data_IF_602114495427
#
_entry.id   IF_602114495427
#
_cell.length_a   1.000
_cell.length_b   1.000
_cell.length_c   1.000
_cell.angle_alpha   90.00
_cell.angle_beta   90.00
_cell.angle_gamma   90.00
#
_symmetry.space_group_name_H-M   'P 1'
#
loop_
_entity.id
_entity.type
_entity.pdbx_description
1 polymer ?
#
# COMPACT_ATOMS: atom_id res chain seq x y z
N UNK A 1 -11.48 20.61 -4.27
CA UNK A 1 -11.20 20.35 -3.04
C UNK A 1 -11.11 19.00 -2.49
N UNK A 2 -9.77 19.61 -1.68
CA UNK A 2 -9.11 17.50 -1.02
C UNK A 2 -10.72 17.33 -0.29
N UNK A 3 -11.20 15.80 -0.89
CA UNK A 3 -11.76 15.29 -0.13
C UNK A 3 -11.34 14.99 1.41
N UNK A 4 -12.47 15.40 2.11
CA UNK A 4 -12.06 15.23 3.39
C UNK A 4 -11.88 13.83 4.10
N UNK A 5 -10.42 13.87 4.26
CA UNK A 5 -9.85 12.13 4.69
C UNK A 5 -10.40 11.61 5.80
N UNK A 6 -11.11 10.59 6.09
CA UNK A 6 -12.11 10.02 7.33
C UNK A 6 -10.45 9.42 7.99
N UNK A 7 -10.44 10.20 9.41
CA UNK A 7 -9.59 9.92 10.55
C UNK A 7 -9.29 8.38 10.77
N UNK A 8 -7.82 8.19 10.41
CA UNK A 8 -7.79 6.87 10.97
C UNK A 8 -8.50 6.68 12.40
N UNK A 9 -8.89 5.66 12.41
CA UNK A 9 -9.39 5.03 13.64
C UNK A 9 -9.85 3.54 13.70
N UNK A 10 -9.00 3.00 15.63
CA UNK A 10 -9.59 1.56 15.34
C UNK A 10 -10.73 0.88 15.45
N UNK A 11 -12.11 2.39 15.09
CA UNK A 11 -13.58 1.94 15.05
C UNK A 11 -13.50 1.61 13.46
N UNK A 12 -12.88 2.59 13.05
CA UNK A 12 -12.65 2.20 11.53
C UNK A 12 -12.53 0.93 11.25
N UNK A 13 -11.38 0.68 11.78
CA UNK A 13 -10.93 -0.59 11.31
C UNK A 13 -12.03 -1.65 12.08
N UNK A 14 -12.76 -1.64 13.37
CA UNK A 14 -13.40 -2.72 13.34
C UNK A 14 -14.29 -2.95 12.50
N UNK A 15 -15.60 -1.74 12.20
CA UNK A 15 -16.54 -1.30 11.24
C UNK A 15 -15.92 -2.33 10.01
N UNK A 16 -14.62 -2.46 9.25
CA UNK A 16 -14.59 -3.28 8.37
C UNK A 16 -14.28 -4.83 8.85
N UNK A 17 -13.41 -4.83 9.82
CA UNK A 17 -14.02 -6.20 10.26
C UNK A 17 -14.93 -6.98 10.90
N UNK A 18 -15.94 -6.03 11.21
CA UNK A 18 -17.42 -6.85 11.70
C UNK A 18 -18.05 -6.85 10.14
N UNK A 19 -18.07 -5.74 9.37
CA UNK A 19 -18.34 -6.26 7.74
C UNK A 19 -18.25 -7.44 7.25
N UNK A 20 -16.69 -7.49 7.17
CA UNK A 20 -15.88 -8.80 6.82
C UNK A 20 -16.55 -10.25 7.87
N UNK A 21 -17.36 -10.49 8.70
CA UNK A 21 -17.66 -11.32 9.43
C UNK A 21 -16.94 -11.51 10.73
N UNK A 22 -16.07 -10.90 11.67
CA UNK A 22 -15.56 -10.93 12.86
C UNK A 22 -16.81 -10.49 13.73
N UNK A 23 -16.38 -11.87 14.68
CA UNK A 23 -17.34 -12.02 15.39
C UNK A 23 -16.71 -11.75 17.09
N UNK A 24 -15.07 -11.35 17.46
CA UNK A 24 -14.94 -11.63 18.76
C UNK A 24 -15.34 -10.13 19.44
N UNK A 25 -15.18 -9.99 20.37
CA UNK A 25 -15.97 -8.76 21.21
C UNK A 25 -15.20 -7.18 20.90
N UNK A 26 -15.79 -6.14 20.62
CA UNK A 26 -15.39 -4.56 19.96
C UNK A 26 -14.02 -4.23 20.42
N UNK A 27 -14.04 -5.01 22.04
CA UNK A 27 -12.25 -4.42 22.54
C UNK A 27 -11.52 -5.14 21.59
N UNK A 28 -11.56 -6.25 21.63
CA UNK A 28 -10.73 -7.00 20.72
C UNK A 28 -10.22 -6.42 19.94
N UNK A 29 -11.45 -6.22 19.02
CA UNK A 29 -11.13 -5.44 17.19
C UNK A 29 -10.92 -3.80 18.01
N UNK A 30 -11.16 -3.38 18.71
CA UNK A 30 -10.14 -2.17 18.80
C UNK A 30 -8.75 -1.80 19.37
N UNK A 31 -8.44 -3.06 19.64
CA UNK A 31 -7.09 -3.49 20.51
C UNK A 31 -6.08 -3.93 18.79
N UNK A 32 -6.81 -4.50 17.95
CA UNK A 32 -5.97 -4.78 16.63
C UNK A 32 -6.26 -3.92 16.13
N UNK A 33 -7.00 -2.66 15.59
CA UNK A 33 -7.13 -1.67 15.01
C UNK A 33 -6.15 -0.50 15.95
N UNK A 34 -5.65 -0.52 17.11
CA UNK A 34 -4.96 0.26 18.08
C UNK A 34 -3.26 -0.17 17.52
N UNK A 35 -3.64 -1.70 17.36
CA UNK A 35 -2.06 -2.00 16.87
C UNK A 35 -1.85 -1.97 15.46
N UNK A 36 -2.63 -1.75 14.52
CA UNK A 36 -2.10 -1.48 13.15
C UNK A 36 -2.07 0.00 13.11
N UNK A 37 -2.57 1.21 13.84
CA UNK A 37 -2.21 2.12 13.75
C UNK A 37 -1.49 2.69 13.91
N UNK A 38 -0.64 1.65 15.43
CA UNK A 38 0.82 2.12 15.96
C UNK A 38 1.77 1.82 14.82
N UNK A 39 1.94 0.73 13.87
CA UNK A 39 2.47 0.20 13.16
C UNK A 39 2.78 1.10 12.00
N UNK A 40 1.79 1.63 11.65
CA UNK A 40 1.37 2.78 10.43
C UNK A 40 1.69 3.48 11.07
N UNK A 41 2.45 4.16 12.51
CA UNK A 41 2.53 5.27 13.10
C UNK A 41 4.19 5.52 13.26
N UNK A 42 5.24 4.71 12.84
CA UNK A 42 6.51 4.02 13.28
C UNK A 42 7.19 5.38 12.18
N UNK A 43 9.04 5.77 13.58
CA UNK A 43 8.62 6.57 12.93
C UNK A 43 9.88 6.68 11.58
N UNK A 44 10.16 5.42 11.38
CA UNK A 44 11.11 5.60 9.79
C UNK A 44 10.38 5.88 8.94
N UNK A 45 9.14 6.13 8.79
CA UNK A 45 7.76 5.84 7.84
C UNK A 45 7.76 7.32 7.51
N UNK A 46 7.77 7.59 6.13
CA UNK A 46 7.46 8.80 5.54
C UNK A 46 6.72 9.16 4.11
N UNK A 47 6.69 7.62 3.89
CA UNK A 47 5.33 7.56 2.51
C UNK A 47 4.64 6.74 2.66
N UNK A 48 4.95 5.86 3.09
CA UNK A 48 3.96 4.43 4.01
C UNK A 48 3.46 5.04 5.66
N UNK A 49 2.60 6.02 5.78
CA UNK A 49 2.21 6.31 6.67
C UNK A 49 0.42 5.93 6.82
N UNK A 50 0.05 6.68 8.33
CA UNK A 50 -1.63 7.00 8.37
C UNK A 50 -2.03 7.33 7.48
N UNK A 51 -1.23 8.37 6.34
CA UNK A 51 -2.15 9.76 5.75
C UNK A 51 -2.47 8.53 3.74
N UNK A 52 -1.14 7.45 3.78
CA UNK A 52 -1.02 6.61 2.71
C UNK A 52 -2.11 5.41 2.76
N UNK A 53 -2.49 4.76 4.11
CA UNK A 53 -3.27 4.29 4.27
C UNK A 53 -4.64 4.79 4.38
N UNK A 54 -4.74 5.90 5.09
CA UNK A 54 -6.33 6.69 5.16
C UNK A 54 -6.37 6.35 3.66
N UNK A 55 -5.74 6.87 2.32
CA UNK A 55 -5.86 7.54 1.31
C UNK A 55 -6.31 6.22 0.93
N UNK A 56 -5.85 5.16 0.86
CA UNK A 56 -6.37 3.79 0.39
C UNK A 56 -7.88 3.14 0.66
N UNK A 57 -7.70 3.31 1.99
CA UNK A 57 -9.01 3.08 2.78
C UNK A 57 -10.09 4.14 1.94
N UNK A 58 -10.01 5.02 2.04
CA UNK A 58 -11.19 6.18 0.77
C UNK A 58 -11.45 5.64 -0.25
N UNK A 59 -10.05 4.71 -1.04
CA UNK A 59 -10.42 4.37 -2.29
C UNK A 59 -11.25 3.48 -2.51
N UNK A 60 -10.64 2.58 -1.15
CA UNK A 60 -11.58 0.84 -1.56
C UNK A 60 -12.70 1.04 -1.02
N UNK A 61 -13.48 2.25 -0.34
CA UNK A 61 -14.92 2.43 0.23
C UNK A 61 -15.39 1.44 1.12
N UNK A 62 -16.60 0.86 0.33
CA UNK A 62 -17.11 -0.08 1.59
C UNK A 62 -17.00 -1.69 1.04
N UNK A 63 -15.80 -1.86 0.83
CA UNK A 63 -15.32 -3.45 0.57
C UNK A 63 -14.42 -3.70 1.71
N UNK A 64 -15.18 -4.87 2.24
CA UNK A 64 -14.97 -5.08 3.59
C UNK A 64 -13.27 -5.74 3.34
N UNK A 65 -12.92 -7.03 2.47
CA UNK A 65 -12.37 -7.79 2.39
C UNK A 65 -10.91 -6.89 1.95
N UNK A 66 -11.28 -5.82 0.72
CA UNK A 66 -9.90 -5.20 0.43
C UNK A 66 -9.63 -4.19 1.13
N UNK A 67 -10.47 -3.63 2.17
CA UNK A 67 -9.94 -3.17 2.91
C UNK A 67 -9.19 -3.40 4.46
N UNK A 68 -9.68 -4.88 4.79
CA UNK A 68 -8.50 -5.20 5.52
C UNK A 68 -7.67 -5.56 5.08
N UNK A 69 -7.27 -5.96 3.79
CA UNK A 69 -5.83 -6.34 2.99
C UNK A 69 -5.33 -4.55 2.95
N UNK A 70 -6.24 -3.60 2.73
CA UNK A 70 -5.40 -2.27 2.95
C UNK A 70 -4.64 -1.74 4.86
N UNK A 71 -5.67 -2.36 5.52
CA UNK A 71 -5.04 -2.21 6.53
C UNK A 71 -3.45 -2.71 6.85
N UNK A 72 -3.61 -4.22 6.10
CA UNK A 72 -2.55 -5.26 6.89
C UNK A 72 -1.52 -4.85 5.70
N UNK A 73 -1.67 -4.26 4.33
CA UNK A 73 -0.36 -4.78 3.19
C UNK A 73 1.32 -4.43 3.30
N UNK A 74 1.02 -3.03 4.29
CA UNK A 74 2.28 -2.62 4.99
C UNK A 74 2.65 -2.40 6.53
N UNK A 75 1.75 -3.52 7.47
CA UNK A 75 1.73 -3.24 8.61
C UNK A 75 3.16 -3.53 9.11
N UNK A 76 3.66 -4.70 8.49
CA UNK A 76 5.30 -4.46 8.73
C UNK A 76 6.44 -3.88 7.37
N UNK A 77 6.93 -3.07 8.02
CA UNK A 77 7.77 -2.65 6.88
C UNK A 77 8.97 -1.73 7.96
N UNK A 78 10.22 -2.53 7.26
CA UNK A 78 11.06 -2.56 7.28
C UNK A 78 12.21 -2.39 6.35
N UNK A 79 12.48 -0.86 5.63
CA UNK A 79 13.30 -0.59 4.54
C UNK A 79 14.24 -1.37 3.88
N UNK A 80 14.65 -2.38 4.99
CA UNK A 80 16.49 -3.07 4.80
C UNK A 80 16.31 -5.07 4.80
N UNK A 81 15.02 -5.07 4.51
CA UNK A 81 13.79 -6.45 4.47
C UNK A 81 13.59 -6.40 3.19
N UNK A 82 13.50 -7.58 2.41
CA UNK A 82 13.29 -8.03 1.02
C UNK A 82 11.97 -9.10 1.67
N UNK A 83 11.24 -9.20 2.94
CA UNK A 83 9.85 -10.14 2.81
C UNK A 83 8.86 -9.43 3.78
N UNK A 84 8.96 -7.96 3.43
CA UNK A 84 7.98 -6.74 4.88
C UNK A 84 6.43 -7.75 4.37
N UNK A 85 6.24 -7.86 2.60
CA UNK A 85 5.02 -8.63 2.08
C UNK A 85 4.55 -9.74 2.88
N UNK A 86 5.34 -10.96 3.02
CA UNK A 86 5.02 -11.91 3.24
C UNK A 86 4.73 -12.01 4.93
N UNK A 87 5.53 -11.11 5.90
CA UNK A 87 5.81 -10.51 7.18
C UNK A 87 4.00 -9.99 7.63
N UNK A 88 3.79 -9.06 6.71
CA UNK A 88 2.36 -8.29 7.05
C UNK A 88 1.38 -9.13 6.19
N UNK A 89 1.50 -10.17 5.37
CA UNK A 89 0.81 -11.05 5.38
C UNK A 89 0.35 -12.06 6.86
N UNK A 90 1.23 -12.62 7.29
CA UNK A 90 1.49 -13.50 8.45
C UNK A 90 0.99 -12.58 9.74
N UNK A 91 1.67 -11.85 9.57
CA UNK A 91 0.87 -10.60 11.04
C UNK A 91 -0.36 -10.52 10.71
N UNK A 92 -1.01 -10.07 9.54
CA UNK A 92 -2.63 -9.43 9.52
C UNK A 92 -3.22 -10.68 9.62
N UNK A 93 -2.79 -12.20 9.57
CA UNK A 93 -3.67 -13.27 9.32
C UNK A 93 -3.96 -13.41 10.83
N UNK A 94 -3.15 -13.82 11.54
CA UNK A 94 -2.65 -13.94 13.13
C UNK A 94 -3.72 -12.62 13.87
N UNK A 95 -3.49 -11.15 13.36
CA UNK A 95 -4.53 -10.31 14.05
C UNK A 95 -6.32 -10.72 13.73
N UNK A 96 -6.19 -11.07 12.22
CA UNK A 96 -7.56 -11.04 11.78
C UNK A 96 -8.45 -12.53 12.66
N UNK A 97 -7.30 -13.70 13.01
CA UNK A 97 -7.71 -14.53 13.71
C UNK A 97 -8.05 -14.90 15.07
N UNK A 98 -7.75 -13.35 15.49
CA UNK A 98 -8.16 -13.00 16.94
C UNK A 98 -9.10 -12.26 16.64
N UNK A 99 -9.59 -11.75 15.79
CA UNK A 99 -10.26 -11.23 15.44
C UNK A 99 -12.07 -11.90 15.42
N UNK A 100 -11.71 -13.35 15.32
CA UNK A 100 -12.57 -14.50 14.76
C UNK A 100 -13.27 -14.09 13.23
N UNK A 101 -12.66 -13.68 12.70
CA UNK A 101 -12.77 -13.28 10.85
C UNK A 101 -12.70 -14.61 10.57
N UNK A 102 -13.53 -15.08 9.39
CA UNK A 102 -14.02 -16.29 8.78
C UNK A 102 -13.01 -16.16 8.16
N UNK A 103 -12.38 -18.02 7.94
CA UNK A 103 -10.58 -18.47 7.69
C UNK A 103 -11.06 -18.11 6.12
N UNK A 104 -11.77 -18.48 5.04
CA UNK A 104 -12.08 -18.06 3.93
C UNK A 104 -12.13 -16.43 3.35
N UNK A 105 -12.56 -15.96 4.21
CA UNK A 105 -12.08 -14.21 4.44
C UNK A 105 -10.88 -14.04 4.86
N UNK A 106 -9.91 -14.14 5.82
CA UNK A 106 -8.35 -14.21 6.16
C UNK A 106 -7.45 -14.71 5.22
N UNK A 107 -7.74 -15.94 4.07
CA UNK A 107 -7.04 -16.35 3.56
C UNK A 107 -7.12 -15.43 1.74
N UNK A 108 -8.54 -14.88 1.45
CA UNK A 108 -8.39 -13.57 0.58
C UNK A 108 -7.39 -12.67 0.78
N UNK A 109 -7.72 -11.91 2.25
CA UNK A 109 -6.72 -10.63 2.82
C UNK A 109 -5.62 -11.24 2.46
N UNK A 110 -5.00 -12.23 3.13
CA UNK A 110 -3.86 -12.78 2.92
C UNK A 110 -3.07 -12.93 1.63
N UNK A 111 -3.90 -13.56 0.54
CA UNK A 111 -3.20 -13.52 -0.84
C UNK A 111 -3.70 -12.00 -1.54
N UNK A 112 -4.37 -10.69 -0.94
CA UNK A 112 -4.32 -9.79 -1.43
C UNK A 112 -2.88 -8.86 -1.02
N UNK A 113 -3.21 -9.22 0.22
CA UNK A 113 -1.21 -8.23 0.89
C UNK A 113 -0.13 -8.89 0.19
N UNK A 114 -0.06 -9.98 0.06
CA UNK A 114 0.94 -10.58 -0.47
C UNK A 114 0.91 -10.53 -2.18
N UNK A 115 0.12 -9.63 -2.86
CA UNK A 115 -0.21 -9.31 -4.35
C UNK A 115 0.38 -8.07 -4.35
N UNK A 116 0.76 -7.28 -3.16
CA UNK A 116 1.29 -5.81 -3.26
C UNK A 116 2.80 -6.31 -3.59
N UNK A 117 3.50 -7.21 -3.26
CA UNK A 117 4.83 -7.41 -3.59
C UNK A 117 5.51 -7.22 -5.05
N UNK A 118 4.60 -7.16 -5.93
CA UNK A 118 4.67 -6.81 -7.52
C UNK A 118 3.66 -6.59 -8.35
N UNK A 119 2.06 -6.14 -7.60
CA UNK A 119 1.49 -5.49 -8.07
C UNK A 119 0.90 -6.40 -9.52
N UNK A 120 1.27 -7.74 -9.24
CA UNK A 120 0.87 -8.48 -10.83
C UNK A 120 -0.90 -9.04 -10.49
N UNK A 121 -1.66 -7.95 -10.98
CA UNK A 121 -3.12 -8.37 -11.21
C UNK A 121 -3.91 -9.67 -12.49
N UNK A 122 -3.96 -11.01 -11.46
CA UNK A 122 -4.69 -11.65 -12.67
C UNK A 122 -5.71 -11.15 -13.63
N UNK A 123 -6.24 -11.60 -14.94
CA UNK A 123 -7.03 -11.40 -15.37
C UNK A 123 -8.59 -11.30 -15.11
N UNK A 124 -9.66 -10.86 -14.33
CA UNK A 124 -10.63 -11.08 -13.30
C UNK A 124 -10.71 -10.82 -11.93
N UNK A 125 -9.70 -10.46 -11.70
CA UNK A 125 -9.60 -10.46 -10.14
C UNK A 125 -9.54 -8.67 -9.65
N UNK A 126 -10.52 -9.10 -9.33
CA UNK A 126 -11.60 -7.71 -8.48
C UNK A 126 -10.94 -6.48 -7.80
N UNK A 127 -10.63 -8.01 -6.56
CA UNK A 127 -10.47 -7.39 -5.27
C UNK A 127 -8.86 -6.73 -5.63
N UNK A 128 -8.08 -7.76 -6.35
CA UNK A 128 -6.60 -7.34 -6.58
C UNK A 128 -6.79 -6.04 -7.54
N UNK A 129 -7.23 -5.64 -8.25
CA UNK A 129 -7.62 -4.63 -8.72
C UNK A 129 -7.80 -3.46 -8.11
N UNK A 130 -8.64 -3.65 -7.46
CA UNK A 130 -9.21 -2.36 -6.02
C UNK A 130 -8.01 -2.39 -5.97
N UNK A 131 -7.31 -3.39 -4.93
CA UNK A 131 -6.36 -2.63 -4.10
C UNK A 131 -5.09 -2.56 -4.73
N UNK A 132 -4.66 -2.77 -6.11
CA UNK A 132 -3.52 -2.27 -6.82
C UNK A 132 -3.84 -0.87 -7.38
N UNK A 133 -4.97 -0.87 -7.44
CA UNK A 133 -5.29 0.63 -7.92
C UNK A 133 -5.72 1.33 -6.99
N UNK A 134 -5.76 1.22 -6.02
CA UNK A 134 -5.57 1.85 -4.44
C UNK A 134 -4.07 2.52 -3.34
N UNK A 135 -3.30 1.04 -3.76
CA UNK A 135 -1.92 1.69 -3.30
C UNK A 135 -1.00 2.02 -4.36
N UNK A 136 -1.12 2.22 -5.41
CA UNK A 136 -0.40 2.51 -6.58
C UNK A 136 -1.05 4.22 -6.96
N UNK A 137 -2.27 4.54 -6.01
CA UNK A 137 -3.01 5.55 -7.09
C UNK A 137 -2.04 6.78 -6.55
N UNK A 138 -1.20 7.08 -6.11
CA UNK A 138 0.42 8.17 -6.19
C UNK A 138 0.67 8.24 -6.93
N UNK A 139 0.97 7.62 -8.35
CA UNK A 139 1.96 7.06 -8.96
C UNK A 139 0.80 8.26 -10.26
N UNK A 140 -0.18 8.29 -10.33
CA UNK A 140 -0.62 9.07 -11.24
C UNK A 140 -1.31 10.94 -10.78
N UNK A 141 -0.67 10.72 -9.34
CA UNK A 141 -0.74 12.47 -8.70
C UNK A 141 -0.32 13.61 -9.57
N UNK A 142 -0.77 14.77 -9.93
CA UNK A 142 0.07 15.73 -10.36
C UNK A 142 1.20 15.83 -9.85
N UNK A 143 2.37 16.19 -10.90
CA UNK A 143 3.63 15.95 -10.69
C UNK A 143 4.68 17.04 -9.27
N UNK A 144 3.83 18.07 -8.95
CA UNK A 144 4.53 18.31 -7.59
C UNK A 144 4.02 17.48 -6.28
N UNK A 145 2.94 16.69 -6.76
CA UNK A 145 2.77 15.81 -5.12
C UNK A 145 3.60 14.41 -5.39
N UNK A 146 3.43 13.64 -6.43
CA UNK A 146 4.39 12.90 -7.56
C UNK A 146 5.94 13.01 -6.54
N UNK A 147 6.42 14.15 -6.86
CA UNK A 147 7.55 14.37 -6.07
C UNK A 147 8.41 14.84 -4.74
N UNK A 148 6.68 14.95 -4.02
CA UNK A 148 6.64 14.78 -2.56
C UNK A 148 6.96 13.15 -2.20
N UNK A 149 6.05 12.53 -2.88
CA UNK A 149 6.15 11.36 -2.96
C UNK A 149 7.34 10.28 -2.81
N UNK A 150 7.91 10.79 -4.26
CA UNK A 150 9.30 10.26 -4.14
C UNK A 150 10.22 11.07 -3.39
N UNK A 151 10.20 11.98 -2.29
CA UNK A 151 11.26 12.79 -1.37
C UNK A 151 10.83 11.35 -0.39
N UNK A 152 9.83 11.70 -0.03
CA UNK A 152 9.46 10.84 1.59
C UNK A 152 9.86 9.07 1.13
N UNK A 153 9.35 8.96 -0.24
CA UNK A 153 10.31 7.09 -0.04
C UNK A 153 12.12 7.50 0.13
N UNK A 154 12.36 8.25 -0.73
CA UNK A 154 13.80 8.79 -0.20
C UNK A 154 14.08 8.95 0.79
N UNK A 155 13.27 9.26 1.63
CA UNK A 155 13.87 9.64 3.17
C UNK A 155 13.63 8.16 4.00
N UNK A 156 12.90 7.33 3.75
CA UNK A 156 12.66 6.25 4.03
C UNK A 156 13.72 5.05 3.90
N UNK A 157 14.88 5.23 2.55
CA UNK A 157 15.83 4.68 2.55
C UNK A 157 17.42 5.54 2.64
N UNK A 158 17.22 6.53 3.82
CA UNK A 158 18.49 7.71 4.16
C UNK A 158 19.22 6.78 4.06
N UNK A 159 19.36 5.80 5.16
CA UNK A 159 20.03 4.64 4.81
C UNK A 159 20.93 4.26 3.87
N UNK A 160 20.67 4.21 2.97
CA UNK A 160 21.23 3.84 1.76
C UNK A 160 22.22 4.77 0.74
N UNK A 161 23.15 4.27 0.45
CA UNK A 161 24.24 5.56 -0.35
C UNK A 161 23.19 5.74 -1.88
N UNK A 162 23.60 7.21 -1.99
CA UNK A 162 22.57 7.53 -3.22
C UNK A 162 23.58 7.10 -4.18
N UNK A 163 24.21 6.46 -5.13
CA UNK A 163 24.10 5.32 -6.13
C UNK A 163 23.55 4.56 -5.90
N UNK A 164 23.20 3.74 -5.15
CA UNK A 164 22.70 2.34 -4.67
C UNK A 164 20.91 2.90 -4.85
N UNK A 165 20.77 3.83 -4.19
CA UNK A 165 19.49 4.09 -4.02
C UNK A 165 19.21 4.00 -5.39
N UNK A 166 19.59 5.02 -6.14
CA UNK A 166 19.04 5.36 -7.97
C UNK A 166 19.23 4.09 -8.62
N UNK A 167 20.14 2.82 -8.10
CA UNK A 167 19.76 1.80 -8.94
C UNK A 167 18.78 0.71 -8.73
N UNK A 168 18.36 1.00 -7.17
CA UNK A 168 17.45 0.10 -6.74
C UNK A 168 16.05 0.73 -7.06
N UNK A 169 15.37 2.42 -6.92
CA UNK A 169 14.59 2.79 -7.27
C UNK A 169 14.27 2.72 -8.78
N UNK A 170 15.11 2.90 -9.49
CA UNK A 170 15.41 2.72 -11.18
C UNK A 170 14.90 1.16 -11.44
N UNK A 171 14.76 -0.07 -10.34
CA UNK A 171 14.56 -1.39 -10.72
C UNK A 171 13.14 -1.33 -10.23
N UNK A 172 12.95 -0.85 -9.40
CA UNK A 172 11.20 -0.76 -9.04
C UNK A 172 10.55 -0.04 -10.36
N UNK A 173 10.88 1.20 -10.39
CA UNK A 173 10.01 2.05 -11.66
C UNK A 173 10.22 0.89 -12.91
N UNK A 174 10.93 0.28 -13.24
CA UNK A 174 11.23 -0.60 -14.43
C UNK A 174 10.61 -1.65 -14.25
N UNK A 175 10.33 -2.40 -12.85
CA UNK A 175 9.51 -3.33 -12.68
C UNK A 175 8.10 -3.22 -12.81
N UNK A 176 7.40 -1.53 -12.17
CA UNK A 176 6.12 -1.30 -12.44
C UNK A 176 5.62 -1.12 -14.08
N UNK A 177 7.03 -0.21 -14.65
CA UNK A 177 6.67 0.00 -15.95
C UNK A 177 6.66 -1.77 -16.74
N UNK A 178 7.05 -2.51 -16.57
CA UNK A 178 6.62 -3.60 -17.20
C UNK A 178 5.16 -4.42 -16.84
N UNK A 179 4.53 -4.03 -16.19
CA UNK A 179 3.52 -4.23 -15.69
C UNK A 179 2.52 -4.44 -17.16
N UNK A 180 1.43 -5.21 -17.24
CA UNK A 180 0.55 -4.93 -18.46
C UNK A 180 -0.17 -3.83 -18.27
N UNK A 181 -0.71 -3.35 -16.70
CA UNK A 181 -1.53 -2.26 -16.66
C UNK A 181 -1.31 -1.90 -15.08
N UNK A 182 -1.35 -1.29 -14.87
CA UNK A 182 -0.75 0.07 -12.61
C UNK A 182 -2.15 0.05 -12.61
N UNK A 183 -3.12 0.45 -13.31
CA UNK A 183 -4.65 0.45 -12.93
C UNK A 183 -5.54 -0.27 -13.94
N UNK A 184 -6.17 -0.89 -13.41
CA UNK A 184 -6.92 -1.80 -13.45
C UNK A 184 -8.55 -1.36 -13.43
N UNK A 185 -8.96 -0.84 -12.44
CA UNK A 185 -10.22 0.07 -12.42
C UNK A 185 -10.38 1.96 -12.77
N UNK A 186 -9.00 2.00 -12.76
CA UNK A 186 -9.33 3.12 -13.06
C UNK A 186 -8.20 3.49 -14.25
N UNK A 187 -8.18 2.83 -15.66
CA UNK A 187 -7.60 2.73 -16.80
C UNK A 187 -7.20 4.44 -17.36
N UNK A 188 -7.62 5.44 -17.22
CA UNK A 188 -7.76 6.72 -17.66
C UNK A 188 -6.33 7.81 -16.82
N UNK A 189 -6.05 6.62 -15.78
CA UNK A 189 -5.13 7.11 -14.89
C UNK A 189 -3.61 6.44 -15.22
N UNK A 190 -3.59 5.67 -16.02
CA UNK A 190 -2.13 4.88 -16.44
C UNK A 190 -1.32 6.09 -17.40
N UNK A 191 -1.88 6.44 -18.27
CA UNK A 191 -1.11 7.53 -18.90
C UNK A 191 -0.60 9.04 -18.08
N UNK A 192 -0.85 9.04 -17.47
CA UNK A 192 -0.09 9.93 -16.41
C UNK A 192 0.17 9.50 -14.99
N UNK A 193 0.07 8.05 -14.66
CA UNK A 193 1.20 7.49 -13.94
C UNK A 193 2.42 7.04 -14.62
N UNK A 194 2.37 6.25 -15.89
CA UNK A 194 3.75 6.18 -16.46
C UNK A 194 4.61 7.60 -17.18
N UNK A 195 3.38 8.79 -17.30
CA UNK A 195 4.48 9.50 -17.67
C UNK A 195 5.11 9.99 -16.69
N UNK A 196 4.52 10.35 -15.36
CA UNK A 196 5.45 9.95 -14.10
C UNK A 196 6.53 9.55 -13.35
N UNK A 197 6.43 8.05 -13.72
CA UNK A 197 7.41 7.01 -13.93
C UNK A 197 8.73 6.96 -14.74
N UNK A 198 8.08 7.40 -15.91
CA UNK A 198 8.92 8.19 -16.64
C UNK A 198 9.86 9.46 -16.72
N UNK A 199 9.68 10.29 -16.33
CA UNK A 199 10.16 11.59 -15.45
C UNK A 199 10.57 11.06 -14.75
N UNK A 200 10.37 10.27 -13.54
CA UNK A 200 11.19 9.94 -12.67
C UNK A 200 12.53 9.29 -12.97
N UNK A 201 12.14 8.12 -13.32
CA UNK A 201 13.28 7.07 -13.80
C UNK A 201 14.54 8.03 -15.29
N UNK A 202 14.51 9.14 -15.49
CA UNK A 202 15.35 10.11 -16.38
C UNK A 202 15.95 10.88 -15.63
N UNK A 203 15.46 11.25 -14.35
CA UNK A 203 16.24 12.11 -12.98
C UNK A 203 16.75 11.13 -12.40
N UNK A 204 16.75 10.03 -12.41
CA UNK A 204 17.91 8.68 -11.65
C UNK A 204 18.95 8.47 -12.71
N UNK A 205 19.35 8.54 -13.59
CA UNK A 205 20.64 8.17 -14.42
C UNK A 205 21.01 9.69 -14.45
N UNK A 206 22.71 9.43 -14.53
CA UNK A 206 23.44 10.21 -14.56
C UNK A 206 23.00 10.38 -16.66
N UNK A 207 23.47 11.90 -16.18
CA UNK A 207 23.86 12.71 -17.54
C UNK A 207 25.48 11.89 -18.20
N UNK A 208 25.21 11.79 -19.69
CA UNK A 208 26.92 10.73 -19.76
C UNK A 208 27.64 11.91 -19.66
N UNK A 209 28.88 11.43 -19.33
CA UNK A 209 30.02 12.22 -19.21
C UNK A 209 30.45 12.76 -20.47
N UNK A 210 31.00 14.18 -20.81
CA UNK A 210 31.16 14.88 -21.68
C UNK A 210 32.18 14.39 -22.29
#
# INVERSE_FOLDING_TARGET
MAAETIPLTADRFAAAARAAGATAPDSVLAEVGTELISRWSEPQRFYHTGEHLAACLDLVGDEPVVALAVWGHDAVYDPTAADNEERSAVLTGELLAECQVPAPVIEEVLRLVRLTAGHAVAPGDRNGALLADADLAILAAPWPDYVRYVAAVRAEYAHVPDELWRVGRATVLRSLLGLPGLYHRTPELESTARANLHRELASLTPAPPD
#
